data_IF_926059522372
#
_entry.id   IF_926059522372
#
_cell.length_a   1.000
_cell.length_b   1.000
_cell.length_c   1.000
_cell.angle_alpha   90.00
_cell.angle_beta   90.00
_cell.angle_gamma   90.00
#
_symmetry.space_group_name_H-M   'P 1'
#
loop_
_entity.id
_entity.type
_entity.pdbx_description
1 polymer ?
#
# COMPACT_ATOMS: atom_id res chain seq x y z
N UNK A 1 -18.16 -22.39 -0.72
CA UNK A 1 -17.57 -20.43 -0.21
C UNK A 1 -17.48 -19.77 -0.73
N UNK A 2 -17.91 -18.80 0.10
CA UNK A 2 -18.92 -17.70 -0.46
C UNK A 2 -17.30 -16.56 -0.70
N UNK A 3 -17.49 -16.04 -1.77
CA UNK A 3 -16.66 -14.83 -2.54
C UNK A 3 -17.80 -13.38 -2.91
N UNK A 4 -16.93 -12.88 -2.01
CA UNK A 4 -17.70 -11.30 -2.36
C UNK A 4 -16.61 -10.57 -3.23
N UNK A 5 -16.84 -9.93 -4.37
CA UNK A 5 -16.43 -8.45 -4.34
C UNK A 5 -16.91 -7.45 -3.82
N UNK A 6 -15.67 -6.30 -3.48
CA UNK A 6 -15.66 -5.05 -2.74
C UNK A 6 -15.80 -3.89 -3.88
N UNK A 7 -16.66 -3.72 -3.95
CA UNK A 7 -16.66 -2.13 -5.68
C UNK A 7 -16.55 -0.94 -4.58
N UNK A 8 -15.87 0.04 -5.55
CA UNK A 8 -15.52 1.06 -5.19
C UNK A 8 -16.50 1.75 -6.11
N UNK A 9 -17.39 2.94 -5.19
CA UNK A 9 -18.41 3.56 -5.87
C UNK A 9 -18.17 4.55 -5.99
N UNK A 10 -18.31 5.81 -7.23
CA UNK A 10 -17.53 7.16 -7.07
C UNK A 10 -18.00 8.50 -6.38
N UNK A 11 -20.04 7.63 -6.28
CA UNK A 11 -20.82 8.69 -6.22
C UNK A 11 -21.21 8.29 -4.81
N UNK A 12 -20.78 7.18 -3.57
CA UNK A 12 -20.89 7.17 -2.30
C UNK A 12 -19.66 7.72 -1.97
N UNK A 13 -19.85 8.57 -0.91
CA UNK A 13 -18.70 9.48 -0.38
C UNK A 13 -17.87 8.47 0.66
N UNK A 14 -18.86 7.24 1.11
CA UNK A 14 -17.84 7.02 2.21
C UNK A 14 -17.33 5.44 1.27
N UNK A 15 -17.47 5.38 -0.30
CA UNK A 15 -16.46 4.63 -0.39
C UNK A 15 -15.13 5.10 -1.29
N UNK A 16 -14.13 4.00 -0.98
CA UNK A 16 -12.73 4.35 -1.11
C UNK A 16 -11.84 4.10 -0.35
N UNK A 17 -10.33 4.81 -0.53
CA UNK A 17 -9.33 4.40 0.69
C UNK A 17 -9.23 5.48 1.35
N UNK A 18 -8.96 6.09 2.30
CA UNK A 18 -9.09 7.04 3.30
C UNK A 18 -8.19 6.89 4.05
N UNK A 19 -7.09 5.97 3.89
CA UNK A 19 -5.70 6.41 4.63
C UNK A 19 -4.79 4.67 4.04
N UNK A 20 -3.50 5.01 4.20
CA UNK A 20 -2.38 3.91 3.80
C UNK A 20 -2.20 3.41 5.28
N UNK A 21 -2.01 1.77 5.88
CA UNK A 21 -1.91 1.87 6.74
C UNK A 21 -0.72 1.01 6.42
N UNK A 22 0.77 1.24 7.31
CA UNK A 22 1.57 0.39 7.76
C UNK A 22 1.65 -0.92 8.28
N UNK A 23 1.65 -2.03 8.51
CA UNK A 23 1.40 -3.07 9.27
C UNK A 23 2.47 -4.20 9.60
N UNK A 24 2.46 -4.87 10.36
CA UNK A 24 3.55 -6.15 10.50
C UNK A 24 2.91 -7.84 9.66
N UNK A 25 1.58 -8.03 9.40
CA UNK A 25 1.17 -8.92 8.78
C UNK A 25 0.87 -8.11 7.88
N UNK A 26 0.52 -7.82 6.51
CA UNK A 26 -0.22 -7.44 5.09
C UNK A 26 -1.29 -8.44 4.77
N UNK A 27 -2.59 -7.93 4.82
CA UNK A 27 -4.01 -8.30 4.82
C UNK A 27 -3.35 -9.40 3.13
N UNK A 28 -2.53 -8.63 2.08
CA UNK A 28 -2.45 -9.26 1.03
C UNK A 28 -1.02 -10.26 0.55
N UNK A 29 -0.52 -10.12 1.62
CA UNK A 29 0.45 -11.17 2.10
C UNK A 29 1.68 -10.52 0.88
N UNK A 30 1.59 -9.28 0.83
CA UNK A 30 2.79 -8.91 0.31
C UNK A 30 3.68 -7.94 1.00
N UNK A 31 5.22 -8.11 1.92
CA UNK A 31 5.54 -7.03 1.65
C UNK A 31 6.36 -6.18 1.09
N UNK A 32 6.19 -4.77 1.72
CA UNK A 32 7.20 -3.39 0.92
C UNK A 32 8.49 -4.03 0.80
N UNK A 33 9.49 -3.01 0.46
CA UNK A 33 11.32 -2.85 0.67
C UNK A 33 11.03 -1.20 0.97
N UNK A 34 12.11 -1.42 1.81
CA UNK A 34 12.55 0.13 2.64
C UNK A 34 13.59 0.25 1.72
N UNK A 35 14.17 1.30 0.84
CA UNK A 35 14.64 2.10 0.19
C UNK A 35 15.53 2.28 0.91
N UNK A 36 16.90 2.54 1.43
CA UNK A 36 17.64 3.49 1.78
C UNK A 36 18.87 4.64 1.50
N UNK A 37 19.13 3.94 0.00
CA UNK A 37 20.38 5.19 -0.74
C UNK A 37 19.75 5.05 -2.27
N UNK A 38 20.08 6.02 -2.58
CA UNK A 38 20.57 6.48 -4.03
C UNK A 38 21.91 6.67 -4.00
N UNK A 39 22.52 5.71 -4.78
CA UNK A 39 23.94 6.53 -5.25
C UNK A 39 23.74 7.08 -6.39
N UNK A 40 23.22 8.35 -6.12
CA UNK A 40 23.79 9.55 -6.81
C UNK A 40 25.28 10.27 -6.70
N UNK A 41 26.08 10.14 -8.05
CA UNK A 41 27.77 10.74 -8.26
C UNK A 41 27.63 12.19 -7.57
N UNK A 42 26.51 12.62 -6.46
CA UNK A 42 26.78 13.90 -5.88
C UNK A 42 27.50 13.86 -4.97
N UNK A 43 27.91 14.99 -4.18
CA UNK A 43 29.25 14.96 -3.02
C UNK A 43 27.74 15.24 -1.50
N UNK A 44 26.80 14.35 -1.19
CA UNK A 44 26.17 14.28 -0.07
C UNK A 44 26.66 13.34 0.97
N UNK A 45 26.80 13.17 2.13
CA UNK A 45 27.29 12.94 3.46
C UNK A 45 25.45 12.51 3.59
N UNK A 46 25.44 11.32 3.52
CA UNK A 46 24.40 10.16 3.97
C UNK A 46 23.30 10.85 4.48
N UNK A 47 22.31 11.10 3.29
CA UNK A 47 21.02 11.35 3.41
C UNK A 47 20.00 10.18 3.28
N UNK A 48 19.54 9.24 4.10
CA UNK A 48 18.67 7.82 3.47
C UNK A 48 17.85 8.35 2.96
N UNK A 49 16.86 7.80 2.39
CA UNK A 49 15.47 8.25 1.83
C UNK A 49 14.48 8.37 2.12
N UNK A 50 14.39 6.89 3.08
CA UNK A 50 13.31 6.27 4.13
C UNK A 50 11.72 7.03 3.03
N UNK A 51 12.07 5.92 1.98
CA UNK A 51 11.10 5.80 1.33
C UNK A 51 10.74 3.78 1.53
N UNK A 52 9.57 4.01 1.66
CA UNK A 52 8.55 2.48 1.50
C UNK A 52 8.13 2.14 0.36
N UNK A 53 8.12 0.72 -0.30
CA UNK A 53 7.72 0.56 -1.38
C UNK A 53 6.93 -0.69 -1.68
N UNK A 54 5.89 -0.72 -2.42
CA UNK A 54 5.19 -2.02 -2.22
C UNK A 54 3.61 -1.78 -2.59
N UNK A 55 3.09 -3.03 -3.16
CA UNK A 55 1.55 -3.31 -3.36
C UNK A 55 0.70 -2.72 -2.30
N UNK A 56 -0.04 -1.56 -2.69
CA UNK A 56 -0.97 -1.06 -1.76
C UNK A 56 -2.78 -2.39 -2.50
N UNK A 57 -2.57 -2.61 -3.07
CA UNK A 57 -4.17 -3.29 -3.31
C UNK A 57 -3.43 -4.53 -4.78
N UNK A 58 -3.34 -5.64 -4.89
CA UNK A 58 -3.67 -6.88 -5.49
C UNK A 58 -4.76 -7.41 -6.21
N UNK A 59 -5.10 -7.01 -7.57
CA UNK A 59 -6.31 -7.61 -8.15
C UNK A 59 -6.20 -9.13 -7.53
N UNK A 60 -7.91 -9.53 -7.83
CA UNK A 60 -8.21 -10.79 -7.01
C UNK A 60 -7.35 -11.82 -6.97
N UNK A 61 -6.76 -11.13 -5.66
CA UNK A 61 -6.41 -11.68 -4.15
C UNK A 61 -7.36 -11.90 -3.54
N UNK A 62 -7.63 -13.03 -2.59
CA UNK A 62 -8.62 -13.47 -2.10
C UNK A 62 -8.17 -13.26 -1.13
N UNK A 63 -8.97 -12.50 0.02
CA UNK A 63 -8.32 -12.19 1.35
C UNK A 63 -9.50 -12.54 2.01
N UNK A 64 -8.75 -13.48 3.18
CA UNK A 64 -9.79 -13.89 4.28
C UNK A 64 -10.77 -13.20 4.96
N UNK A 65 -11.85 -13.18 5.24
CA UNK A 65 -12.86 -12.16 6.21
C UNK A 65 -13.46 -13.19 6.92
N UNK A 66 -13.87 -12.48 8.27
CA UNK A 66 -14.68 -13.36 9.46
C UNK A 66 -15.84 -12.12 9.70
N UNK A 67 -16.81 -12.47 10.10
CA UNK A 67 -18.17 -11.65 10.58
C UNK A 67 -18.15 -11.81 12.03
N UNK A 68 -18.95 -10.93 12.53
CA UNK A 68 -19.74 -10.82 13.93
C UNK A 68 -20.22 -12.63 14.18
N UNK A 69 -20.85 -13.26 13.33
CA UNK A 69 -21.26 -14.10 13.51
C UNK A 69 -20.40 -15.87 13.24
N UNK A 70 -19.21 -15.34 12.83
CA UNK A 70 -17.92 -16.58 12.76
C UNK A 70 -18.25 -17.00 11.57
N UNK A 71 -19.00 -16.28 10.42
CA UNK A 71 -19.01 -16.89 8.70
C UNK A 71 -17.94 -16.01 8.64
N UNK A 72 -17.18 -17.52 7.79
CA UNK A 72 -15.81 -17.03 6.96
C UNK A 72 -16.17 -16.87 5.19
N UNK A 73 -15.45 -15.70 5.01
CA UNK A 73 -15.83 -15.72 3.40
C UNK A 73 -14.71 -15.08 2.98
N UNK A 74 -14.85 -14.88 1.80
CA UNK A 74 -13.42 -14.23 1.04
C UNK A 74 -13.47 -12.56 0.45
N UNK A 75 -12.82 -12.30 0.79
CA UNK A 75 -12.86 -10.38 -0.68
C UNK A 75 -12.04 -10.32 -1.59
N UNK A 76 -12.70 -10.07 -2.44
CA UNK A 76 -11.26 -9.50 -3.21
C UNK A 76 -11.72 -8.44 -4.24
N UNK A 77 -10.66 -7.46 -5.13
CA UNK A 77 -10.81 -6.34 -5.86
C UNK A 77 -10.62 -6.82 -7.44
N UNK A 78 -11.12 -6.72 -7.74
CA UNK A 78 -11.16 -6.09 -9.41
C UNK A 78 -10.26 -5.43 -10.23
N UNK A 79 -9.55 -5.80 -10.92
CA UNK A 79 -8.52 -4.79 -11.71
C UNK A 79 -9.45 -3.50 -12.01
N UNK A 80 -10.39 -3.49 -12.31
CA UNK A 80 -11.36 -2.26 -12.27
C UNK A 80 -11.62 -1.19 -11.01
N UNK A 81 -11.91 -2.49 -10.12
CA UNK A 81 -12.07 -1.63 -8.54
C UNK A 81 -10.54 -1.03 -8.03
N UNK A 82 -9.17 -2.09 -7.92
CA UNK A 82 -8.11 -1.45 -7.51
C UNK A 82 -7.97 -0.13 -8.51
N UNK A 83 -8.48 0.13 -9.73
CA UNK A 83 -7.71 1.56 -10.62
C UNK A 83 -8.46 2.71 -9.50
N UNK A 84 -10.18 2.44 -9.65
CA UNK A 84 -10.42 3.11 -8.95
C UNK A 84 -10.49 3.46 -7.53
N UNK A 85 -10.15 2.56 -6.68
CA UNK A 85 -9.58 2.62 -5.57
C UNK A 85 -8.47 3.93 -5.45
N UNK A 86 -7.16 3.54 -6.60
CA UNK A 86 -6.27 4.28 -6.66
C UNK A 86 -6.79 5.53 -7.32
N UNK A 87 -7.43 6.46 -8.23
CA UNK A 87 -7.60 7.20 -8.35
C UNK A 87 -8.25 8.03 -7.33
N UNK A 88 -9.52 7.71 -6.30
CA UNK A 88 -10.34 8.44 -5.58
C UNK A 88 -9.10 8.53 -4.45
N UNK A 89 -8.57 7.71 -3.88
CA UNK A 89 -7.17 8.14 -3.21
C UNK A 89 -6.62 9.09 -3.16
N UNK A 90 -6.34 9.78 -4.32
CA UNK A 90 -5.14 10.91 -4.82
C UNK A 90 -6.66 12.04 -5.08
N UNK A 91 -7.45 11.72 -6.07
CA UNK A 91 -8.63 12.96 -6.49
C UNK A 91 -8.87 13.46 -4.75
N UNK A 92 -9.50 12.81 -3.41
CA UNK A 92 -9.38 13.17 -2.01
C UNK A 92 -8.63 13.43 -1.16
N UNK A 93 -7.00 13.98 -2.09
CA UNK A 93 -6.15 14.22 -1.38
C UNK A 93 -5.97 13.06 0.13
N UNK A 94 -5.99 12.04 -0.07
CA UNK A 94 -5.70 11.32 0.70
C UNK A 94 -3.90 10.49 0.61
N UNK A 95 -3.26 11.11 0.54
CA UNK A 95 -2.02 10.76 0.28
C UNK A 95 -1.21 10.73 1.56
N UNK A 96 -1.80 12.16 2.12
CA UNK A 96 -1.11 12.29 3.93
C UNK A 96 -2.11 11.29 4.39
N UNK A 97 -2.52 10.89 4.10
CA UNK A 97 -2.87 9.98 5.34
C UNK A 97 -2.80 8.91 5.59
N UNK A 98 -2.03 8.31 6.90
CA UNK A 98 -1.28 6.99 6.97
C UNK A 98 -1.97 6.46 8.54
N UNK A 99 -1.63 5.21 8.82
CA UNK A 99 -2.17 4.55 10.04
C UNK A 99 -1.09 3.91 10.65
N UNK A 100 -0.91 3.36 11.52
CA UNK A 100 -0.46 2.02 12.00
C UNK A 100 -1.90 0.58 12.81
N UNK A 101 -1.57 -0.46 11.61
CA UNK A 101 -2.19 -1.01 12.43
C UNK A 101 -3.93 -1.04 12.39
N UNK A 102 -4.59 -0.16 11.13
CA UNK A 102 -5.29 0.74 11.08
C UNK A 102 -6.25 1.01 12.44
N UNK A 103 -5.36 1.44 12.99
CA UNK A 103 -5.73 2.49 14.44
C UNK A 103 -5.43 3.34 14.92
N UNK A 104 -3.82 3.79 14.92
CA UNK A 104 -3.35 5.44 14.96
C UNK A 104 -2.95 5.89 13.96
N UNK A 105 -3.42 7.25 13.85
CA UNK A 105 -3.34 8.08 12.58
C UNK A 105 -1.37 8.21 13.08
N UNK A 106 -0.93 8.43 11.81
CA UNK A 106 0.29 9.04 11.69
C UNK A 106 0.60 9.93 11.27
N UNK A 107 1.30 10.69 11.85
CA UNK A 107 2.09 12.02 11.30
C UNK A 107 3.18 11.76 10.57
N UNK A 108 3.81 12.53 9.45
CA UNK A 108 4.97 12.39 8.74
C UNK A 108 4.61 11.34 7.74
N UNK A 109 4.24 11.04 7.34
CA UNK A 109 4.07 9.55 6.41
C UNK A 109 3.40 10.23 4.97
N UNK A 110 3.71 10.08 3.77
CA UNK A 110 3.50 10.89 2.36
C UNK A 110 3.32 9.83 1.22
N UNK A 111 2.21 9.23 0.80
CA UNK A 111 2.31 8.67 -0.81
C UNK A 111 2.93 9.71 -1.70
N UNK A 112 4.54 9.46 -2.37
CA UNK A 112 4.76 10.37 -2.99
C UNK A 112 4.89 9.84 -4.06
N UNK A 113 4.79 8.67 -4.46
CA UNK A 113 4.78 8.01 -5.63
C UNK A 113 3.49 6.73 -5.92
N UNK A 114 2.46 6.60 -7.06
CA UNK A 114 1.57 5.78 -7.14
C UNK A 114 1.09 5.37 -8.54
N UNK A 115 1.32 4.23 -8.57
CA UNK A 115 0.87 3.51 -10.30
C UNK A 115 0.23 2.08 -9.89
N UNK A 116 -0.45 2.03 -11.14
CA UNK A 116 -0.99 0.74 -11.73
C UNK A 116 0.17 0.07 -12.48
N UNK A 117 0.24 -1.78 -12.17
CA UNK A 117 1.32 -2.22 -13.04
C UNK A 117 0.61 -2.67 -14.33
N UNK A 118 0.98 -2.18 -15.80
CA UNK A 118 0.13 -2.01 -16.85
C UNK A 118 0.62 -3.54 -17.84
N UNK A 119 1.93 -3.68 -17.33
CA UNK A 119 2.52 -5.19 -17.88
C UNK A 119 3.45 -5.79 -17.21
N UNK A 120 4.35 -6.47 -18.08
CA UNK A 120 5.37 -7.10 -17.99
C UNK A 120 6.52 -6.10 -17.45
N UNK A 121 6.75 -4.90 -17.86
CA UNK A 121 7.66 -3.86 -18.04
C UNK A 121 7.49 -2.63 -16.93
N UNK A 122 7.21 -3.21 -16.11
CA UNK A 122 7.15 -2.26 -14.99
C UNK A 122 8.39 -2.13 -13.42
N UNK A 123 8.34 -0.51 -13.16
CA UNK A 123 9.26 -0.53 -12.49
C UNK A 123 9.48 -1.10 -11.34
N UNK A 124 8.64 -1.66 -10.56
CA UNK A 124 8.60 -2.42 -9.67
C UNK A 124 9.71 -3.82 -9.19
N UNK A 125 9.69 -4.21 -10.97
CA UNK A 125 11.11 -4.99 -11.53
C UNK A 125 12.57 -4.82 -10.51
N UNK A 126 12.87 -3.64 -11.08
CA UNK A 126 14.07 -3.30 -10.52
C UNK A 126 14.29 -3.17 -9.09
N UNK A 127 13.34 -3.41 -8.36
CA UNK A 127 13.51 -3.77 -7.13
C UNK A 127 13.23 -5.30 -6.41
N UNK A 128 12.89 -5.94 -7.47
CA UNK A 128 12.88 -7.79 -7.48
C UNK A 128 11.62 -8.11 -7.25
N UNK A 129 10.18 -7.53 -7.24
CA UNK A 129 8.90 -7.09 -7.53
C UNK A 129 8.71 -7.99 -9.06
N UNK A 130 7.71 -8.78 -8.59
CA UNK A 130 6.71 -9.14 -10.14
C UNK A 130 5.45 -9.23 -9.63
N UNK A 131 4.91 -8.00 -9.78
CA UNK A 131 3.30 -7.84 -9.45
C UNK A 131 2.32 -8.17 -10.51
N UNK A 132 1.66 -8.54 -10.68
CA UNK A 132 0.35 -9.06 -11.42
C UNK A 132 -0.16 -7.42 -11.52
N UNK A 133 -0.60 -7.44 -13.18
CA UNK A 133 -1.37 -6.49 -13.85
C UNK A 133 -2.18 -6.12 -12.97
N UNK A 134 -2.70 -4.88 -12.67
CA UNK A 134 -3.76 -4.05 -12.21
C UNK A 134 -3.25 -3.85 -10.77
N UNK A 135 -2.09 -4.07 -10.51
CA UNK A 135 -1.78 -3.95 -8.97
C UNK A 135 -1.35 -2.37 -8.37
N UNK A 136 -1.84 -2.51 -7.80
CA UNK A 136 -1.86 -0.45 -7.43
C UNK A 136 -0.73 -0.94 -6.62
N UNK A 137 0.18 0.00 -6.77
CA UNK A 137 1.93 0.16 -6.23
C UNK A 137 1.80 1.81 -5.93
N UNK A 138 2.40 1.31 -4.41
CA UNK A 138 2.87 3.17 -4.01
C UNK A 138 4.54 3.46 -3.72
N UNK A 139 4.75 4.70 -3.19
CA UNK A 139 5.91 4.42 -2.57
C UNK A 139 5.98 5.80 -1.74
N UNK A 140 5.80 5.50 -0.18
CA UNK A 140 5.73 6.73 0.90
C UNK A 140 6.71 7.02 1.77
N UNK A 141 7.24 8.56 1.49
CA UNK A 141 7.96 8.88 2.62
C UNK A 141 7.98 8.94 3.68
N UNK A 142 9.02 8.54 4.37
CA UNK A 142 8.35 8.52 6.21
C UNK A 142 9.61 8.99 6.33
N UNK A 143 8.99 10.60 7.23
CA UNK A 143 9.70 10.93 8.10
C UNK A 143 9.54 11.34 9.70
N UNK A 144 8.51 10.06 9.65
CA UNK A 144 8.23 9.87 11.11
C UNK A 144 9.69 8.83 11.91
N UNK A 145 9.96 8.96 12.92
CA UNK A 145 11.36 8.44 13.19
C UNK A 145 11.19 7.60 14.04
N UNK A 146 10.02 7.46 15.02
CA UNK A 146 9.30 6.09 14.71
C UNK A 146 9.12 5.38 14.39
N UNK A 147 8.61 5.30 13.66
CA UNK A 147 7.78 4.70 12.25
C UNK A 147 9.25 3.94 11.66
N UNK A 148 10.25 5.07 11.11
CA UNK A 148 11.30 4.06 10.57
C UNK A 148 11.91 3.70 11.61
N UNK A 149 12.31 3.46 12.72
CA UNK A 149 12.74 2.88 13.93
C UNK A 149 12.16 1.97 13.34
N UNK A 150 10.82 1.20 13.73
CA UNK A 150 10.13 0.33 13.73
C UNK A 150 10.12 -0.59 12.47
N UNK A 151 10.24 0.05 10.95
CA UNK A 151 11.03 -0.28 9.81
C UNK A 151 12.09 -1.22 10.12
N UNK A 152 13.21 -0.63 10.46
CA UNK A 152 14.04 -0.62 10.65
C UNK A 152 14.49 -1.93 11.63
N UNK A 153 14.09 -2.63 12.47
CA UNK A 153 13.80 -3.43 13.45
C UNK A 153 12.69 -4.46 12.56
N UNK A 154 12.16 -4.11 11.15
CA UNK A 154 11.52 -5.31 10.77
C UNK A 154 9.95 -5.69 11.15
N UNK A 155 9.43 -4.39 12.19
CA UNK A 155 7.87 -4.08 13.05
C UNK A 155 6.48 -4.47 12.37
N UNK A 156 7.54 -3.69 10.89
CA UNK A 156 6.45 -3.20 9.65
C UNK A 156 6.82 -3.27 8.96
N UNK A 157 6.03 -4.62 8.10
CA UNK A 157 6.52 -5.03 6.47
C UNK A 157 5.93 -4.76 5.59
N UNK A 158 4.50 -4.21 5.64
CA UNK A 158 3.65 -4.11 4.21
C UNK A 158 2.52 -2.96 4.39
N UNK A 159 2.26 -2.65 3.09
CA UNK A 159 1.00 -1.75 3.45
C UNK A 159 -0.78 -2.80 3.64
N UNK A 160 -1.79 -2.04 4.07
CA UNK A 160 -2.52 -2.36 4.16
C UNK A 160 -3.59 -1.25 4.40
#
# INVERSE_FOLDING_TARGET
MRIVELIIDEKDETSGIDAVSVVESPAIESDFIALKKHEIELKEVDAEKRILMGAALIPNKQIYRKNDKNEEYYIYFSEETVRKASELFFMNSNQNNATLEHKQKLDGMSVVESWIVEGKNDKSMNYGFNFPKGTWVISMKVNNDEIWNKVKLGEVKGFS
#
